data_IF_200851621993
#
_entry.id   IF_200851621993
#
_cell.length_a   1.000
_cell.length_b   1.000
_cell.length_c   1.000
_cell.angle_alpha   90.00
_cell.angle_beta   90.00
_cell.angle_gamma   90.00
#
_symmetry.space_group_name_H-M   'P 1'
#
loop_
_entity.id
_entity.type
_entity.pdbx_description
1 polymer ?
#
# COMPACT_ATOMS: atom_id res chain seq x y z
N UNK A 1 9.11 -13.33 3.61
CA UNK A 1 7.95 -13.71 3.51
C UNK A 1 6.99 -12.46 2.27
N UNK A 2 6.49 -12.72 1.26
CA UNK A 2 6.31 -11.51 0.43
C UNK A 2 4.42 -12.02 0.03
N UNK A 3 3.95 -10.21 0.62
CA UNK A 3 2.62 -10.28 0.73
C UNK A 3 1.95 -9.71 -0.65
N UNK A 4 1.00 -9.67 -1.22
CA UNK A 4 0.22 -8.93 -2.26
C UNK A 4 -0.31 -7.86 -1.54
N UNK A 5 -0.48 -6.36 -1.84
CA UNK A 5 -0.95 -5.49 -1.17
C UNK A 5 -2.23 -5.02 -2.19
N UNK A 6 -2.03 -5.22 -3.18
CA UNK A 6 -2.92 -4.33 -4.19
C UNK A 6 -2.41 -4.02 -5.52
N UNK A 7 -3.28 -3.42 -6.78
CA UNK A 7 -2.54 -2.35 -7.79
C UNK A 7 -2.84 -1.11 -7.42
N UNK A 8 -1.80 -0.55 -7.82
CA UNK A 8 -1.28 0.93 -7.54
C UNK A 8 -1.17 1.23 -9.05
N UNK A 9 -2.20 2.74 -9.22
CA UNK A 9 -2.15 3.57 -10.52
C UNK A 9 -2.14 5.01 -10.38
N UNK A 10 -0.95 5.37 -10.94
CA UNK A 10 -1.00 6.39 -10.57
C UNK A 10 -0.76 7.46 -12.06
N UNK A 11 -1.28 8.03 -12.27
CA UNK A 11 -1.04 8.29 -13.82
C UNK A 11 0.04 8.37 -14.83
N UNK A 12 -1.00 6.92 -15.09
CA UNK A 12 -0.23 6.34 -15.84
C UNK A 12 0.98 5.14 -15.87
N UNK A 13 1.57 5.14 -14.22
CA UNK A 13 2.31 4.10 -13.90
C UNK A 13 1.06 3.11 -13.03
N UNK A 14 1.20 1.94 -13.32
CA UNK A 14 0.33 0.82 -13.05
C UNK A 14 1.44 -0.24 -12.18
N UNK A 15 1.26 -0.47 -11.37
CA UNK A 15 1.96 -1.82 -10.47
C UNK A 15 1.58 -1.94 -9.74
N UNK A 16 2.32 -3.03 -9.04
CA UNK A 16 1.90 -3.94 -7.78
C UNK A 16 2.67 -4.11 -6.94
N UNK A 17 1.79 -3.34 -5.33
CA UNK A 17 2.37 -3.22 -4.44
C UNK A 17 2.46 -4.38 -3.55
N UNK A 18 3.71 -4.79 -3.04
CA UNK A 18 4.20 -5.72 -2.73
C UNK A 18 4.42 -5.59 -0.79
N UNK A 19 4.52 -6.16 -0.34
CA UNK A 19 5.25 -5.96 1.34
C UNK A 19 5.64 -7.49 1.32
N UNK A 20 6.97 -6.88 2.45
CA UNK A 20 7.99 -7.72 2.80
C UNK A 20 8.27 -7.36 4.59
N UNK A 21 7.43 -7.81 5.23
CA UNK A 21 7.77 -7.05 7.01
C UNK A 21 7.03 -6.11 6.81
N UNK A 22 7.92 -4.62 7.30
CA UNK A 22 7.44 -3.64 7.01
C UNK A 22 8.21 -2.88 5.70
N UNK A 23 8.77 -3.80 4.74
CA UNK A 23 9.25 -3.07 3.55
C UNK A 23 8.15 -2.88 2.44
N UNK A 24 8.12 -1.98 1.96
CA UNK A 24 7.01 -1.74 0.53
C UNK A 24 7.79 -1.64 -0.84
N UNK A 25 7.71 -2.58 -1.75
CA UNK A 25 7.96 -2.57 -2.70
C UNK A 25 6.92 -2.27 -4.16
N UNK A 26 7.25 -1.85 -5.06
CA UNK A 26 6.18 -1.39 -6.39
C UNK A 26 6.97 -2.48 -7.42
N UNK A 27 5.97 -3.05 -8.03
CA UNK A 27 6.16 -4.32 -9.12
C UNK A 27 5.45 -4.12 -9.83
N UNK A 28 6.38 -3.34 -11.56
CA UNK A 28 5.75 -2.70 -12.69
C UNK A 28 5.08 -3.96 -13.56
N UNK A 29 6.44 -4.75 -13.52
CA UNK A 29 5.43 -5.97 -14.49
C UNK A 29 6.00 -7.49 -13.44
N UNK A 30 5.73 -8.89 -14.23
CA UNK A 30 5.57 -9.52 -13.86
C UNK A 30 7.40 -9.88 -13.58
N UNK A 31 8.18 -9.62 -14.31
CA UNK A 31 9.55 -9.97 -14.19
C UNK A 31 10.11 -9.02 -13.07
N UNK A 32 11.01 -10.15 -12.45
CA UNK A 32 12.06 -9.63 -10.95
C UNK A 32 12.90 -8.59 -10.88
N UNK A 33 13.09 -7.59 -12.09
CA UNK A 33 14.05 -6.33 -12.44
C UNK A 33 13.29 -4.90 -11.91
N UNK A 34 11.66 -5.76 -12.43
CA UNK A 34 11.19 -4.34 -12.43
C UNK A 34 10.43 -4.22 -10.84
N UNK A 35 10.92 -4.49 -10.10
CA UNK A 35 10.83 -4.73 -8.43
C UNK A 35 11.25 -3.46 -7.99
N UNK A 36 10.87 -2.64 -7.60
CA UNK A 36 11.67 -1.39 -7.12
C UNK A 36 10.69 -0.97 -5.42
N UNK A 37 11.98 -0.79 -4.85
CA UNK A 37 12.10 -1.07 -3.21
C UNK A 37 11.22 0.66 -3.11
N UNK A 38 10.14 0.79 -2.02
CA UNK A 38 9.92 2.02 -2.08
C UNK A 38 9.75 2.60 -0.96
N UNK A 39 10.15 2.10 0.22
CA UNK A 39 10.46 2.29 1.54
C UNK A 39 9.76 1.63 2.93
N UNK A 40 9.99 2.35 4.01
CA UNK A 40 9.10 1.54 5.15
C UNK A 40 7.80 1.98 5.73
N UNK A 41 7.12 0.86 5.84
CA UNK A 41 5.22 1.62 6.10
C UNK A 41 5.90 2.33 7.74
N UNK A 42 6.83 2.67 8.25
CA UNK A 42 7.12 2.80 9.05
C UNK A 42 7.09 4.68 8.98
N UNK A 43 7.58 4.86 7.73
CA UNK A 43 7.42 6.21 7.13
C UNK A 43 7.03 6.28 6.00
N UNK A 44 5.53 6.54 5.91
CA UNK A 44 4.58 6.27 4.82
C UNK A 44 4.97 7.44 3.56
N UNK A 45 5.43 8.69 4.46
CA UNK A 45 5.34 9.79 3.78
C UNK A 45 6.94 9.81 2.21
N UNK A 46 7.95 8.72 3.11
CA UNK A 46 8.83 8.87 2.32
C UNK A 46 8.52 7.58 0.91
N UNK A 47 7.70 7.00 1.32
CA UNK A 47 7.17 6.08 0.24
C UNK A 47 6.41 6.98 -0.86
N UNK A 48 5.77 7.71 -0.22
CA UNK A 48 4.74 9.00 -1.14
C UNK A 48 5.82 9.61 -1.81
N UNK A 49 7.24 10.53 -1.37
CA UNK A 49 8.16 10.93 -2.34
C UNK A 49 8.61 10.14 -3.38
N UNK A 50 9.17 8.56 -2.93
CA UNK A 50 9.93 7.80 -3.58
C UNK A 50 8.62 7.48 -4.73
N UNK A 51 7.45 7.07 -4.92
CA UNK A 51 6.32 7.20 -5.56
C UNK A 51 6.32 8.32 -6.81
N UNK A 52 6.08 9.28 -6.37
CA UNK A 52 6.08 10.78 -7.50
C UNK A 52 7.22 10.37 -7.85
N UNK A 53 8.48 10.30 -7.62
CA UNK A 53 10.14 10.42 -8.42
C UNK A 53 9.58 9.68 -9.27
N UNK A 54 9.02 8.58 -9.44
CA UNK A 54 9.04 7.37 -10.35
C UNK A 54 7.69 7.69 -11.57
N UNK A 55 6.79 8.51 -10.85
CA UNK A 55 5.87 8.87 -12.25
C UNK A 55 6.48 9.61 -12.61
N UNK A 56 6.73 9.61 -15.11
CA UNK A 56 7.42 10.71 -15.75
C UNK A 56 6.94 12.08 -15.90
N UNK A 57 5.10 12.35 -15.05
CA UNK A 57 4.67 13.50 -15.21
C UNK A 57 4.65 14.07 -13.58
N UNK A 58 4.65 15.66 -13.00
CA UNK A 58 4.83 15.92 -12.02
C UNK A 58 3.62 15.70 -11.43
N UNK A 59 3.74 14.95 -9.91
CA UNK A 59 2.60 14.38 -8.98
C UNK A 59 2.59 15.32 -7.99
N UNK A 60 1.59 15.44 -7.20
CA UNK A 60 1.04 16.09 -6.00
C UNK A 60 1.66 14.91 -5.00
N UNK A 61 2.69 15.06 -4.53
CA UNK A 61 2.74 14.52 -3.26
C UNK A 61 1.38 13.98 -2.37
N UNK A 62 0.52 14.40 -2.29
CA UNK A 62 -1.19 13.96 -1.70
C UNK A 62 -1.17 13.46 -2.77
N UNK A 63 -1.46 13.34 -4.05
CA UNK A 63 -1.92 12.47 -4.56
C UNK A 63 -1.31 10.96 -4.51
N UNK A 64 0.28 11.03 -4.42
CA UNK A 64 1.03 10.18 -4.48
C UNK A 64 0.57 9.23 -2.98
N UNK A 65 0.53 9.98 -2.06
CA UNK A 65 -0.04 9.89 -0.49
C UNK A 65 -1.76 8.92 -1.26
N UNK A 66 -2.37 8.98 -1.15
CA UNK A 66 -3.62 8.77 -1.57
C UNK A 66 -4.01 7.46 -2.05
N UNK A 67 -3.03 7.38 -3.07
CA UNK A 67 -2.67 5.96 -3.70
C UNK A 67 -2.25 4.99 -3.23
N UNK A 68 -1.05 5.23 -2.04
CA UNK A 68 -0.57 4.74 -1.32
C UNK A 68 -1.53 3.91 -0.12
N UNK A 69 -2.34 5.24 0.28
CA UNK A 69 -3.37 4.76 1.50
C UNK A 69 -4.41 3.96 0.82
N UNK A 70 -5.07 4.48 -0.73
CA UNK A 70 -5.76 3.06 -1.16
C UNK A 70 -5.23 1.92 -0.92
N UNK A 71 -4.16 1.29 -1.63
CA UNK A 71 -3.57 0.53 -1.47
C UNK A 71 -3.44 -0.36 -0.32
N UNK A 72 -3.10 0.55 1.05
CA UNK A 72 -2.89 -0.07 2.13
C UNK A 72 -4.40 -0.41 2.77
N UNK A 73 -5.65 0.64 2.15
CA UNK A 73 -6.93 0.31 2.91
C UNK A 73 -7.23 -1.21 2.12
N UNK A 74 -7.13 -1.52 0.74
CA UNK A 74 -7.36 -2.57 0.04
C UNK A 74 -6.36 -3.62 0.91
N UNK A 75 -5.13 -3.30 1.15
CA UNK A 75 -4.25 -4.97 1.86
C UNK A 75 -5.41 -5.15 3.51
N UNK A 76 -5.62 -3.99 4.05
CA UNK A 76 -6.31 -4.59 5.00
C UNK A 76 -7.15 -4.97 5.19
N UNK A 77 -7.96 -4.52 4.04
CA UNK A 77 -9.69 -5.00 3.89
C UNK A 77 -9.70 -6.75 3.74
N UNK A 78 -8.35 -7.16 2.60
CA UNK A 78 -8.22 -8.44 2.26
C UNK A 78 -7.62 -8.91 3.39
N UNK A 79 -7.14 -8.62 4.34
CA UNK A 79 -6.29 -9.56 5.59
C UNK A 79 -7.50 -9.38 6.82
N UNK A 80 -8.62 -9.06 6.55
CA UNK A 80 -9.51 -8.95 7.68
C UNK A 80 -10.68 -9.81 7.21
N UNK A 81 -10.85 -10.12 5.95
CA UNK A 81 -11.95 -10.68 4.93
C UNK A 81 -11.50 -12.12 4.43
N UNK A 82 -9.85 -12.08 4.61
CA UNK A 82 -9.22 -13.56 4.22
C UNK A 82 -8.94 -13.99 5.05
N UNK A 83 -9.43 -15.26 5.73
CA UNK A 83 -8.67 -16.17 6.89
C UNK A 83 -7.29 -16.41 6.61
N UNK A 84 -6.77 -16.34 7.52
CA UNK A 84 -5.31 -17.16 7.61
C UNK A 84 -5.57 -18.69 7.18
N UNK A 85 -4.54 -18.68 5.77
CA UNK A 85 -4.57 -20.01 5.49
C UNK A 85 -3.12 -20.46 5.22
N UNK A 86 -2.94 -22.08 5.99
CA UNK A 86 -1.97 -22.22 5.88
C UNK A 86 -0.88 -22.32 4.87
N UNK A 87 -1.29 -22.12 3.28
CA UNK A 87 -0.65 -21.74 2.44
C UNK A 87 -0.07 -20.28 2.07
N UNK A 88 -1.49 -19.61 2.66
CA UNK A 88 -0.33 -18.03 3.23
C UNK A 88 0.41 -18.07 3.85
N UNK A 89 1.71 -17.88 3.30
CA UNK A 89 3.04 -17.66 3.99
C UNK A 89 2.87 -16.68 5.06
N UNK A 90 2.02 -15.41 4.99
CA UNK A 90 1.70 -14.26 5.98
C UNK A 90 0.73 -14.37 6.68
N UNK A 91 0.61 -14.60 7.93
CA UNK A 91 -0.32 -14.32 9.12
C UNK A 91 -1.31 -13.01 9.16
N UNK A 92 -2.30 -13.10 8.89
CA UNK A 92 -3.13 -11.90 8.05
C UNK A 92 -3.25 -10.85 9.57
N UNK A 93 -2.94 -11.33 10.92
CA UNK A 93 -3.33 -10.48 11.88
C UNK A 93 -1.31 -9.63 11.47
N UNK A 94 -0.17 -9.89 11.65
CA UNK A 94 0.79 -9.59 11.09
C UNK A 94 0.78 -8.14 10.13
N UNK A 95 0.22 -9.03 8.84
CA UNK A 95 0.10 -7.66 7.87
C UNK A 95 -1.00 -6.70 8.75
N UNK A 96 -2.33 -7.16 9.48
CA UNK A 96 -3.14 -6.00 9.84
C UNK A 96 -2.60 -5.04 10.62
N UNK A 97 -1.18 -5.16 11.72
CA UNK A 97 -0.54 -4.01 12.26
C UNK A 97 -0.17 -3.66 11.65
N UNK A 98 1.26 -4.20 10.77
CA UNK A 98 2.28 -3.02 10.58
C UNK A 98 1.00 -2.51 8.92
N UNK A 99 -0.41 -2.26 8.78
CA UNK A 99 -0.59 -1.60 7.67
C UNK A 99 -1.74 -0.60 8.84
N UNK A 100 -1.94 -1.19 9.70
CA UNK A 100 -2.81 0.09 11.22
C UNK A 100 -1.92 0.84 11.47
N UNK A 101 -0.48 0.54 11.73
CA UNK A 101 0.47 1.76 11.89
C UNK A 101 0.28 2.68 11.01
N UNK A 102 0.78 1.90 9.81
CA UNK A 102 0.67 3.30 8.28
C UNK A 102 -0.59 3.77 8.15
N UNK A 103 -1.68 3.42 8.81
CA UNK A 103 -2.86 3.75 8.30
C UNK A 103 -2.91 4.68 9.48
N UNK A 104 -2.56 4.49 10.83
CA UNK A 104 -3.07 5.81 11.50
C UNK A 104 -1.85 6.28 10.96
N UNK A 105 -0.56 6.20 11.40
CA UNK A 105 0.33 7.93 10.45
C UNK A 105 -0.21 8.68 9.35
N UNK A 106 -0.81 7.84 8.57
CA UNK A 106 -1.23 8.35 7.56
C UNK A 106 -2.71 9.64 7.62
N UNK A 107 -3.63 8.89 8.68
CA UNK A 107 -4.43 9.71 9.14
C UNK A 107 -4.15 10.71 9.87
N UNK A 108 -2.90 10.91 10.72
CA UNK A 108 -2.88 11.83 11.67
C UNK A 108 -2.29 13.25 10.36
N UNK A 109 -1.42 12.43 10.00
CA UNK A 109 -0.81 13.36 8.28
C UNK A 109 -1.73 14.25 7.66
N UNK A 110 -2.76 13.30 7.08
CA UNK A 110 -3.46 13.73 6.29
C UNK A 110 -5.13 13.35 6.74
N UNK A 111 -5.89 14.15 7.38
CA UNK A 111 -6.85 13.34 7.87
C UNK A 111 -8.15 13.29 7.08
N UNK A 112 -8.09 13.61 5.69
CA UNK A 112 -9.33 13.08 4.86
C UNK A 112 -8.93 12.06 4.41
N UNK A 113 -7.88 11.00 4.31
CA UNK A 113 -7.83 9.92 3.94
C UNK A 113 -8.56 9.07 4.80
N UNK A 114 -9.14 9.43 5.86
CA UNK A 114 -9.91 8.58 6.86
C UNK A 114 -10.96 7.59 5.84
N UNK A 115 -11.75 8.49 4.92
CA UNK A 115 -12.61 7.47 4.34
C UNK A 115 -12.53 6.65 3.62
N UNK A 116 -11.00 6.42 3.18
CA UNK A 116 -11.02 5.21 2.32
C UNK A 116 -10.43 4.27 3.35
N UNK A 117 -10.26 4.04 4.80
CA UNK A 117 -10.22 3.19 5.68
C UNK A 117 -11.05 3.33 6.13
N UNK A 118 -12.98 3.23 6.02
CA UNK A 118 -14.19 3.34 6.99
C UNK A 118 -14.55 1.60 6.11
N UNK A 119 -15.29 1.12 7.13
CA UNK A 119 -15.48 -0.28 7.08
C UNK A 119 -16.65 -0.72 6.19
N UNK A 120 -17.75 0.50 5.72
CA UNK A 120 -18.75 0.42 4.81
C UNK A 120 -18.69 0.18 3.35
N UNK A 121 -17.62 -0.44 3.07
CA UNK A 121 -17.50 -1.43 1.59
C UNK A 121 -15.90 -1.24 1.28
N UNK A 122 -15.64 -2.08 -0.06
CA UNK A 122 -14.24 -2.17 -0.08
C UNK A 122 -13.59 -0.65 -0.99
N UNK A 123 -12.48 -0.20 -0.72
CA UNK A 123 -11.96 0.66 -1.05
C UNK A 123 -12.20 1.33 -2.65
N UNK A 124 -12.47 0.30 -3.21
CA UNK A 124 -12.03 0.43 -4.89
C UNK A 124 -14.15 0.59 -5.38
N UNK A 125 -14.73 0.06 -4.61
CA UNK A 125 -16.13 0.65 -4.66
C UNK A 125 -16.43 2.26 -4.93
#
# INVERSE_FOLDING_TARGET
MYLYIGLVEIRGVRGYMWLLGRRLYLKLSWRARDTLFLGNLANPLSIAIRLRRLVPKPVDVRAAAYAVAKALAMAKYVAERCRDNPTWKVRTWELKMAVEDAVAYLQWIWPWTTRLFSPRGPPWA
#
